data_IF_477011478176
#
_entry.id   IF_477011478176
#
_cell.length_a   1.000
_cell.length_b   1.000
_cell.length_c   1.000
_cell.angle_alpha   90.00
_cell.angle_beta   90.00
_cell.angle_gamma   90.00
#
_symmetry.space_group_name_H-M   'P 1'
#
loop_
_entity.id
_entity.type
_entity.pdbx_description
1 polymer ?
#
# COMPACT_ATOMS: atom_id res chain seq x y z
N UNK A 1 19.46 4.19 -11.93
CA UNK A 1 19.63 2.72 -11.72
C UNK A 1 18.08 1.79 -11.71
N UNK A 2 18.82 1.22 -13.19
CA UNK A 2 17.68 0.69 -13.90
C UNK A 2 16.87 -0.43 -12.98
N UNK A 3 15.31 -0.35 -12.30
CA UNK A 3 14.77 -0.87 -12.04
C UNK A 3 14.02 -2.29 -13.07
N UNK A 4 15.09 -3.50 -13.55
CA UNK A 4 14.62 -4.56 -14.16
C UNK A 4 13.10 -5.07 -13.53
N UNK A 5 12.81 -6.01 -14.47
CA UNK A 5 11.26 -6.48 -14.12
C UNK A 5 11.50 -7.83 -12.90
N UNK A 6 12.76 -8.28 -13.03
CA UNK A 6 12.50 -9.49 -11.93
C UNK A 6 13.03 -8.43 -10.44
N UNK A 7 13.88 -7.15 -10.57
CA UNK A 7 14.03 -6.44 -9.06
C UNK A 7 12.73 -5.44 -8.74
N UNK A 8 11.74 -4.85 -9.62
CA UNK A 8 10.49 -5.22 -9.75
C UNK A 8 9.63 -5.98 -8.42
N UNK A 9 9.44 -7.12 -9.06
CA UNK A 9 8.67 -8.12 -8.43
C UNK A 9 9.41 -8.70 -7.22
N UNK A 10 11.00 -8.78 -7.05
CA UNK A 10 11.83 -9.09 -6.04
C UNK A 10 10.58 -8.43 -4.77
N UNK A 11 11.04 -6.80 -5.41
CA UNK A 11 10.52 -5.48 -3.83
C UNK A 11 9.11 -5.96 -3.61
N UNK A 12 8.05 -6.10 -4.49
CA UNK A 12 7.01 -6.29 -4.47
C UNK A 12 6.17 -7.81 -3.42
N UNK A 13 7.24 -8.90 -3.58
CA UNK A 13 7.35 -9.83 -3.09
C UNK A 13 8.07 -9.48 -1.28
N UNK A 14 8.76 -9.00 -1.54
CA UNK A 14 9.55 -8.49 0.07
C UNK A 14 8.14 -7.48 1.16
N UNK A 15 7.83 -6.76 0.16
CA UNK A 15 6.38 -5.32 0.69
C UNK A 15 5.61 -6.74 1.12
N UNK A 16 4.99 -7.60 0.46
CA UNK A 16 3.79 -8.51 0.72
C UNK A 16 4.39 -9.30 1.32
N UNK A 17 5.43 -9.91 1.73
CA UNK A 17 5.77 -10.42 2.85
C UNK A 17 5.82 -9.66 4.57
N UNK A 18 6.38 -8.19 4.55
CA UNK A 18 6.41 -7.75 5.23
C UNK A 18 4.88 -7.27 5.56
N UNK A 19 3.76 -7.15 5.06
CA UNK A 19 2.65 -6.99 5.18
C UNK A 19 2.19 -7.72 5.79
N UNK A 20 2.05 -9.18 5.49
CA UNK A 20 1.59 -10.71 6.16
C UNK A 20 1.94 -10.62 7.09
N UNK A 21 3.62 -10.97 7.41
CA UNK A 21 4.62 -10.86 8.56
C UNK A 21 3.96 -9.98 9.80
N UNK A 22 4.12 -8.87 9.50
CA UNK A 22 3.53 -7.88 10.40
C UNK A 22 2.08 -8.09 10.96
N UNK A 23 1.15 -8.32 10.33
CA UNK A 23 -0.27 -8.99 10.41
C UNK A 23 -0.27 -10.00 11.40
N UNK A 24 0.51 -10.44 11.08
CA UNK A 24 0.76 -12.32 12.05
C UNK A 24 1.15 -11.95 13.32
N UNK A 25 2.35 -11.04 13.22
CA UNK A 25 2.76 -10.46 14.61
C UNK A 25 2.15 -9.88 15.57
N UNK A 26 1.26 -8.97 15.09
CA UNK A 26 0.13 -8.06 15.38
C UNK A 26 -1.13 -8.89 16.09
N UNK A 27 -1.51 -9.60 15.31
CA UNK A 27 -2.50 -10.52 15.44
C UNK A 27 -2.12 -11.71 16.62
N UNK A 28 -1.04 -12.01 16.61
CA UNK A 28 -0.56 -12.91 18.12
C UNK A 28 -0.25 -11.87 19.13
N UNK A 29 0.54 -10.94 18.94
CA UNK A 29 0.36 -10.05 20.06
C UNK A 29 -0.84 -9.43 20.90
N UNK A 30 -1.83 -9.42 20.00
CA UNK A 30 -2.99 -9.16 20.43
C UNK A 30 -3.33 -10.15 21.05
N UNK A 31 -3.83 -11.50 20.56
CA UNK A 31 -4.60 -12.69 21.00
C UNK A 31 -4.00 -13.05 22.83
N UNK A 32 -2.42 -12.80 22.65
CA UNK A 32 -1.56 -13.20 23.79
C UNK A 32 -2.17 -12.72 24.86
N UNK A 33 -2.08 -10.94 24.88
CA UNK A 33 -2.66 -10.16 25.98
C UNK A 33 -4.13 -10.29 25.84
N UNK A 34 -5.22 -10.17 25.22
CA UNK A 34 -6.24 -10.45 25.08
C UNK A 34 -6.67 -11.95 26.08
N UNK A 35 -5.96 -12.81 26.07
CA UNK A 35 -5.80 -14.37 26.72
C UNK A 35 -5.60 -14.13 28.21
N UNK A 36 -5.28 -13.09 28.67
CA UNK A 36 -4.48 -13.29 30.08
C UNK A 36 -5.50 -12.55 31.17
N UNK A 37 -6.32 -13.88 32.05
CA UNK A 37 -7.34 -13.19 32.87
C UNK A 37 -6.27 -12.02 33.98
N UNK A 38 -6.58 -10.72 34.05
CA UNK A 38 -6.19 -9.98 34.53
C UNK A 38 -6.62 -9.29 35.56
N UNK A 39 -6.63 -9.50 36.52
CA UNK A 39 -7.84 -9.20 37.60
C UNK A 39 -7.87 -7.36 37.86
N UNK A 40 -7.23 -6.63 37.46
CA UNK A 40 -6.83 -4.75 37.11
C UNK A 40 -6.50 -5.13 36.04
N UNK A 41 -7.38 -5.34 35.06
CA UNK A 41 -6.83 -5.19 33.44
C UNK A 41 -6.70 -3.63 33.08
N UNK A 42 -7.77 -2.62 33.14
CA UNK A 42 -7.48 -1.31 33.53
C UNK A 42 -6.35 -0.65 33.97
N UNK A 43 -5.89 -0.84 35.30
CA UNK A 43 -4.56 -0.61 35.30
C UNK A 43 -3.38 -0.99 35.30
N UNK A 44 -2.96 -2.32 34.30
CA UNK A 44 -2.57 -2.81 33.59
C UNK A 44 -1.18 -1.97 32.96
N UNK A 45 0.14 -1.83 33.08
CA UNK A 45 1.01 -1.61 32.51
C UNK A 45 1.43 -2.13 31.65
N UNK A 46 2.13 -2.00 30.03
CA UNK A 46 3.17 -2.79 29.80
C UNK A 46 4.45 -2.09 29.92
N UNK A 47 5.19 -2.78 30.51
CA UNK A 47 7.08 -2.17 30.28
C UNK A 47 7.43 -2.83 29.53
N UNK A 48 8.51 -2.75 28.38
CA UNK A 48 9.39 -2.90 27.81
C UNK A 48 10.28 -1.96 27.44
N UNK A 49 12.04 -3.01 27.70
CA UNK A 49 12.82 -2.18 27.79
C UNK A 49 13.27 -2.28 25.85
N UNK A 50 13.52 -0.80 25.53
CA UNK A 50 13.66 -0.33 23.95
C UNK A 50 15.48 0.05 24.46
N UNK A 51 16.08 -0.26 22.98
CA UNK A 51 17.55 0.07 22.90
C UNK A 51 17.60 1.70 23.26
N UNK A 52 16.61 2.58 22.95
CA UNK A 52 16.95 3.88 24.09
C UNK A 52 15.75 4.06 24.38
N UNK A 53 15.58 3.35 25.87
CA UNK A 53 14.77 3.71 26.93
C UNK A 53 13.61 2.79 27.34
N UNK A 54 12.57 3.00 27.74
CA UNK A 54 11.13 2.53 27.77
C UNK A 54 9.98 2.57 27.31
N UNK A 55 9.57 1.46 26.60
CA UNK A 55 7.99 1.81 26.73
C UNK A 55 7.38 1.54 27.51
N UNK A 56 6.68 2.63 28.29
CA UNK A 56 5.41 2.34 29.25
C UNK A 56 4.26 2.90 28.71
N UNK A 57 3.34 1.95 28.65
CA UNK A 57 1.97 2.20 28.05
C UNK A 57 1.22 1.52 28.99
N UNK A 58 -0.91 1.55 29.01
CA UNK A 58 -1.83 1.04 29.65
C UNK A 58 -1.89 -0.17 28.37
N UNK A 59 -2.57 -1.53 28.89
CA UNK A 59 -2.67 -1.81 28.24
C UNK A 59 -3.99 -2.14 27.45
N UNK A 60 -4.99 -1.04 27.76
CA UNK A 60 -6.01 -0.72 26.59
C UNK A 60 -5.48 -0.30 25.65
N UNK A 61 -4.56 0.97 25.77
CA UNK A 61 -3.88 1.92 24.89
C UNK A 61 -3.26 1.40 23.80
N UNK A 62 -2.09 0.13 24.21
CA UNK A 62 -1.45 -1.00 23.93
C UNK A 62 -2.47 -1.86 22.75
N UNK A 63 -3.43 -2.40 23.45
CA UNK A 63 -4.30 -3.18 22.17
C UNK A 63 -5.33 -2.40 21.07
N UNK A 64 -5.28 -1.02 21.53
CA UNK A 64 -5.85 -0.10 20.85
C UNK A 64 -4.79 0.35 19.87
N UNK A 65 -3.32 0.55 19.58
CA UNK A 65 -2.33 0.28 19.06
C UNK A 65 -2.01 -0.40 18.14
N UNK A 66 -2.77 -2.12 18.40
CA UNK A 66 -2.04 -3.44 17.07
C UNK A 66 -3.31 -3.00 16.51
N UNK A 67 -4.80 -2.70 16.99
CA UNK A 67 -5.77 -2.62 16.13
C UNK A 67 -5.59 -2.09 15.09
N UNK A 68 -5.19 -0.31 15.23
CA UNK A 68 -5.01 0.58 14.21
C UNK A 68 -3.71 0.28 13.24
N UNK A 69 -4.40 -0.30 12.31
CA UNK A 69 -3.69 -0.95 10.91
C UNK A 69 -3.18 0.22 10.01
N UNK A 70 -3.82 1.14 10.15
CA UNK A 70 -4.30 2.33 9.24
C UNK A 70 -2.90 2.79 8.64
N UNK A 71 -2.07 3.12 9.37
CA UNK A 71 -0.26 3.38 9.32
C UNK A 71 0.27 2.27 8.48
N UNK A 72 0.29 1.34 8.80
CA UNK A 72 0.67 0.04 8.24
C UNK A 72 0.56 -0.33 6.60
N UNK A 73 -0.97 0.01 6.55
CA UNK A 73 -1.69 0.01 5.22
C UNK A 73 -0.94 1.03 4.25
N UNK A 74 -1.42 2.54 4.82
CA UNK A 74 -0.70 3.33 4.58
C UNK A 74 0.60 3.08 3.58
N UNK A 75 2.02 3.14 4.74
CA UNK A 75 2.55 2.90 4.63
C UNK A 75 3.42 1.73 3.03
N UNK A 76 2.46 0.36 3.38
CA UNK A 76 2.65 -0.71 1.95
C UNK A 76 2.09 0.01 0.90
N UNK A 77 1.06 0.42 0.93
CA UNK A 77 0.14 1.46 -0.26
C UNK A 77 1.52 2.45 -0.84
N UNK A 78 1.96 3.28 -0.09
CA UNK A 78 3.42 4.17 -0.41
C UNK A 78 4.42 3.88 -1.23
N UNK A 79 4.75 2.47 -0.46
CA UNK A 79 5.98 1.82 -1.30
C UNK A 79 5.57 1.33 -2.15
N UNK A 80 4.51 0.61 -2.22
CA UNK A 80 4.09 -0.17 -3.37
C UNK A 80 3.66 0.50 -4.89
N UNK A 81 3.24 1.83 -4.23
CA UNK A 81 2.94 2.81 -5.27
C UNK A 81 4.50 3.16 -6.04
N UNK A 82 5.49 3.52 -5.08
CA UNK A 82 6.80 4.25 -5.02
C UNK A 82 7.42 3.44 -6.04
N UNK A 83 7.30 1.81 -5.70
CA UNK A 83 8.27 0.70 -6.39
C UNK A 83 7.56 0.51 -7.97
N UNK A 84 6.04 0.77 -8.32
CA UNK A 84 6.02 0.57 -9.56
C UNK A 84 6.26 2.14 -10.29
N UNK A 85 5.96 3.27 -9.62
CA UNK A 85 6.59 4.71 -10.03
C UNK A 85 7.70 4.64 -10.65
N UNK A 86 8.98 3.93 -10.25
CA UNK A 86 9.97 4.13 -9.99
C UNK A 86 10.29 2.86 -11.36
N UNK A 87 9.69 1.84 -11.14
CA UNK A 87 9.94 0.61 -12.61
C UNK A 87 9.35 1.42 -13.95
N UNK A 88 8.18 2.10 -13.72
CA UNK A 88 7.71 2.83 -15.57
C UNK A 88 8.06 3.75 -15.58
N UNK A 89 8.88 4.67 -14.68
CA UNK A 89 9.88 6.31 -15.36
C UNK A 89 11.03 5.43 -15.86
N UNK A 90 11.70 4.46 -15.14
CA UNK A 90 13.07 4.00 -15.73
C UNK A 90 12.76 3.05 -17.36
N UNK A 91 11.11 2.30 -17.52
CA UNK A 91 11.14 2.00 -18.50
C UNK A 91 10.97 2.88 -19.62
N UNK A 92 10.01 4.20 -19.15
CA UNK A 92 9.59 5.04 -19.97
C UNK A 92 10.58 6.23 -20.50
N UNK A 93 11.80 5.81 -19.71
CA UNK A 93 12.97 6.89 -19.47
C UNK A 93 12.78 8.48 -19.21
N UNK A 94 11.72 8.41 -18.09
CA UNK A 94 11.56 9.68 -17.78
C UNK A 94 12.03 10.02 -16.42
N UNK A 95 12.35 11.49 -16.17
CA UNK A 95 12.52 11.43 -14.85
C UNK A 95 11.39 11.44 -13.60
N UNK A 96 11.51 10.82 -12.13
CA UNK A 96 10.35 10.27 -11.79
C UNK A 96 10.12 11.71 -11.27
N UNK A 97 10.75 12.94 -10.65
CA UNK A 97 10.53 13.94 -10.40
C UNK A 97 9.43 14.97 -11.34
N UNK A 98 9.38 14.60 -12.82
CA UNK A 98 8.79 15.42 -13.65
C UNK A 98 7.45 14.69 -14.32
N UNK A 99 7.45 13.17 -14.03
CA UNK A 99 6.97 11.96 -14.77
C UNK A 99 5.00 12.03 -14.47
N UNK A 100 5.00 13.25 -13.75
CA UNK A 100 3.53 13.55 -13.61
C UNK A 100 2.89 12.50 -12.59
N UNK A 101 1.48 12.43 -12.03
CA UNK A 101 1.19 11.17 -11.50
C UNK A 101 1.03 9.95 -12.30
N UNK A 102 -0.33 8.97 -11.27
CA UNK A 102 0.14 8.04 -12.09
C UNK A 102 -1.13 7.71 -13.38
N UNK A 103 -1.92 8.61 -13.74
CA UNK A 103 -2.66 9.32 -15.06
C UNK A 103 -1.44 9.37 -16.53
N UNK A 104 -0.43 9.95 -15.98
CA UNK A 104 0.70 10.39 -17.31
C UNK A 104 1.26 9.51 -17.38
N UNK A 105 1.88 8.81 -16.30
CA UNK A 105 3.08 7.59 -16.88
C UNK A 105 2.25 6.15 -16.82
N UNK A 106 1.53 6.28 -16.25
CA UNK A 106 0.54 4.94 -16.56
C UNK A 106 -0.34 5.07 -17.95
N UNK A 107 -0.61 6.27 -18.05
CA UNK A 107 -1.07 6.07 -19.86
C UNK A 107 0.04 6.04 -20.89
N UNK A 108 1.10 6.65 -20.69
CA UNK A 108 2.49 6.28 -21.31
C UNK A 108 3.15 4.90 -21.66
N UNK A 109 3.17 3.98 -19.96
CA UNK A 109 3.18 2.62 -19.57
C UNK A 109 2.68 1.90 -20.62
N UNK A 110 0.88 2.14 -20.89
CA UNK A 110 0.07 0.89 -21.10
C UNK A 110 -0.20 1.49 -22.85
N UNK A 111 0.29 3.46 -23.28
CA UNK A 111 0.30 3.21 -24.98
C UNK A 111 1.95 2.69 -25.52
N UNK A 112 3.41 2.43 -24.69
CA UNK A 112 4.01 1.73 -25.19
C UNK A 112 3.42 0.07 -25.69
N UNK A 113 2.32 -0.39 -24.78
CA UNK A 113 2.72 -1.58 -25.03
C UNK A 113 1.19 -2.33 -25.74
N UNK A 114 0.65 -1.04 -26.52
CA UNK A 114 -0.32 -1.19 -27.37
C UNK A 114 -1.76 -1.32 -26.18
N UNK A 115 -1.74 -0.98 -25.14
CA UNK A 115 -3.37 -1.28 -23.93
C UNK A 115 -3.63 0.33 -23.73
N UNK A 116 -5.06 0.08 -22.99
CA UNK A 116 -5.71 1.28 -22.74
C UNK A 116 -5.77 1.06 -21.27
N UNK A 117 -6.60 2.12 -20.77
CA UNK A 117 -7.23 2.02 -19.44
C UNK A 117 -8.20 0.92 -19.18
N UNK A 118 -9.09 0.76 -19.76
CA UNK A 118 -9.94 0.04 -20.19
C UNK A 118 -9.12 -1.83 -19.60
N UNK A 119 -8.13 -2.12 -20.25
CA UNK A 119 -7.57 -3.43 -19.80
C UNK A 119 -7.33 -3.34 -18.35
N UNK A 120 -6.78 -2.20 -17.64
CA UNK A 120 -6.69 -2.03 -16.00
C UNK A 120 -7.83 -2.27 -15.15
N UNK A 121 -7.30 -3.57 -14.57
CA UNK A 121 -8.49 -3.69 -12.81
C UNK A 121 -8.84 -2.15 -12.57
N UNK A 122 -10.65 -1.90 -12.74
CA UNK A 122 -10.88 -0.23 -11.89
C UNK A 122 -10.58 0.48 -12.72
N UNK A 123 -9.51 0.26 -14.19
CA UNK A 123 -9.72 1.59 -14.84
C UNK A 123 -9.10 2.89 -14.58
N UNK A 124 -9.01 3.56 -15.27
CA UNK A 124 -8.49 4.60 -14.80
C UNK A 124 -8.72 5.70 -13.43
N UNK A 125 -9.87 5.32 -13.74
CA UNK A 125 -10.45 6.11 -12.46
C UNK A 125 -10.15 5.51 -10.90
N UNK A 126 -9.97 3.94 -11.28
CA UNK A 126 -9.48 3.00 -9.87
C UNK A 126 -7.78 3.31 -9.65
N UNK A 127 -7.24 3.68 -11.01
CA UNK A 127 -5.49 4.10 -10.56
C UNK A 127 -5.55 5.36 -9.61
N UNK A 128 -6.16 6.39 -10.37
CA UNK A 128 -6.29 7.63 -9.59
C UNK A 128 -6.98 7.36 -8.43
N UNK A 129 -7.59 6.74 -7.95
CA UNK A 129 -8.19 6.10 -6.31
C UNK A 129 -7.24 5.55 -5.89
N UNK A 130 -6.16 4.91 -6.03
CA UNK A 130 -4.73 4.62 -5.73
C UNK A 130 -4.18 5.89 -5.30
N UNK A 131 -3.81 6.98 -6.21
CA UNK A 131 -2.88 7.82 -5.98
C UNK A 131 -3.57 8.81 -5.08
N UNK A 132 -4.59 9.02 -5.08
CA UNK A 132 -5.43 10.02 -3.95
C UNK A 132 -5.26 9.25 -2.78
N UNK A 133 -5.62 8.68 -2.31
CA UNK A 133 -5.38 7.90 -1.29
C UNK A 133 -4.14 7.66 -0.69
N UNK A 134 -3.02 7.33 -1.72
CA UNK A 134 -1.89 7.67 -1.29
C UNK A 134 -1.34 8.84 -0.80
N UNK A 135 -1.87 9.87 -1.18
CA UNK A 135 -1.34 11.57 -1.19
C UNK A 135 -1.94 11.32 0.09
N UNK A 136 -3.07 11.34 0.63
CA UNK A 136 -4.14 11.93 1.50
C UNK A 136 -3.21 11.16 2.52
N UNK A 137 -2.65 9.49 2.77
CA UNK A 137 -2.12 9.72 4.00
C UNK A 137 -0.14 10.57 4.19
N UNK A 138 0.23 10.49 2.70
CA UNK A 138 1.64 11.54 2.61
C UNK A 138 1.36 12.68 2.98
N UNK A 139 0.88 13.13 3.13
CA UNK A 139 0.49 14.63 3.51
C UNK A 139 0.10 14.49 5.05
N UNK A 140 -0.81 13.58 5.64
CA UNK A 140 -1.24 13.35 6.94
C UNK A 140 -2.25 14.10 7.16
N UNK A 141 -3.09 14.46 6.29
CA UNK A 141 -4.64 15.06 6.26
C UNK A 141 -5.43 14.24 6.21
N UNK A 142 -5.56 12.72 5.66
CA UNK A 142 -6.19 11.47 5.39
C UNK A 142 -7.94 12.10 4.96
N UNK A 143 -7.21 13.58 4.82
CA UNK A 143 -8.99 14.21 4.08
C UNK A 143 -8.91 14.02 2.63
N UNK A 144 -9.85 14.25 1.78
CA UNK A 144 -9.89 14.42 0.19
C UNK A 144 -10.40 15.86 0.44
N UNK A 145 -9.46 16.70 -0.39
CA UNK A 145 -9.74 17.90 -0.45
C UNK A 145 -10.48 18.32 -2.14
N UNK A 146 -10.69 19.44 -2.20
CA UNK A 146 -11.59 19.12 -3.57
C UNK A 146 -10.59 19.10 -5.15
N UNK A 147 -9.63 19.20 -4.58
CA UNK A 147 -8.34 19.43 -5.78
C UNK A 147 -8.45 17.97 -6.55
N UNK A 148 -8.46 17.04 -5.28
CA UNK A 148 -8.25 15.47 -5.21
C UNK A 148 -9.56 14.64 -5.69
N UNK A 149 -10.96 15.64 -5.69
CA UNK A 149 -12.20 14.91 -5.72
C UNK A 149 -12.39 15.39 -7.12
N UNK A 150 -11.67 16.57 -7.70
CA UNK A 150 -11.96 17.10 -9.00
C UNK A 150 -11.01 16.19 -9.79
N UNK A 151 -10.05 15.86 -9.76
CA UNK A 151 -8.93 14.51 -10.37
C UNK A 151 -10.12 13.29 -10.51
N UNK A 152 -10.80 12.91 -9.05
CA UNK A 152 -11.81 11.52 -9.24
C UNK A 152 -12.31 12.01 -10.39
N UNK A 153 -13.37 12.88 -10.12
CA UNK A 153 -14.42 13.15 -11.13
C UNK A 153 -13.79 13.26 -12.72
N UNK A 154 -12.56 14.22 -12.77
CA UNK A 154 -12.40 14.01 -13.93
C UNK A 154 -11.53 12.24 -14.39
N UNK A 155 -11.33 11.47 -13.75
CA UNK A 155 -11.10 10.29 -14.24
C UNK A 155 -11.90 9.05 -14.10
N UNK A 156 -13.26 9.91 -13.92
CA UNK A 156 -14.58 9.22 -13.55
C UNK A 156 -15.27 7.75 -12.42
N UNK A 157 -14.25 8.47 -11.25
CA UNK A 157 -14.19 7.67 -9.88
C UNK A 157 -14.92 8.38 -9.12
N UNK A 158 -16.39 8.11 -8.48
CA UNK A 158 -17.17 8.51 -7.61
C UNK A 158 -16.83 7.72 -5.83
N UNK A 159 -15.66 7.44 -6.07
CA UNK A 159 -15.71 7.14 -4.45
C UNK A 159 -15.54 8.29 -3.50
N UNK A 160 -14.90 8.92 -3.51
CA UNK A 160 -14.35 9.77 -2.92
C UNK A 160 -15.17 11.42 -3.10
N UNK A 161 -15.64 12.15 -1.99
CA UNK A 161 -15.97 13.72 -2.49
C UNK A 161 -15.04 14.57 -1.38
N UNK A 162 -14.97 15.67 -1.43
CA UNK A 162 -14.01 16.66 -0.60
C UNK A 162 -15.00 16.47 0.97
N UNK A 163 -14.06 16.23 1.64
CA UNK A 163 -14.47 15.77 3.25
C UNK A 163 -14.87 14.78 3.84
N UNK A 164 -14.44 13.82 2.50
CA UNK A 164 -14.28 12.18 2.77
C UNK A 164 -13.22 11.75 3.85
N UNK A 165 -13.02 10.96 4.97
CA UNK A 165 -12.03 10.25 5.65
C UNK A 165 -11.63 8.99 4.98
N UNK A 166 -10.05 9.21 4.60
CA UNK A 166 -9.76 8.05 3.50
C UNK A 166 -8.77 6.73 4.65
N UNK A 167 -9.72 6.05 4.90
CA UNK A 167 -9.41 5.13 6.42
C UNK A 167 -9.26 4.32 5.57
N UNK A 168 -7.86 3.56 5.30
CA UNK A 168 -7.12 2.55 4.91
C UNK A 168 -7.19 1.11 5.23
N UNK A 169 -8.37 0.28 5.03
CA UNK A 169 -8.16 -1.01 5.47
C UNK A 169 -7.31 -2.28 5.08
N UNK A 170 -7.26 -3.12 5.07
CA UNK A 170 -6.25 -4.34 4.50
C UNK A 170 -7.21 -4.20 3.13
N UNK A 171 -8.30 -4.70 3.35
CA UNK A 171 -9.47 -4.76 1.81
C UNK A 171 -8.33 -3.64 0.68
N UNK A 172 -8.56 -2.83 0.90
CA UNK A 172 -8.58 -1.82 0.01
C UNK A 172 -7.10 -1.52 -0.12
N UNK A 173 -6.07 -1.97 0.99
CA UNK A 173 -5.17 -2.05 0.18
C UNK A 173 -4.57 -2.92 -0.93
N UNK A 174 -5.49 -4.17 -0.44
CA UNK A 174 -5.49 -5.70 -1.56
C UNK A 174 -6.00 -5.03 -2.80
N UNK A 175 -7.08 -4.23 -2.57
CA UNK A 175 -7.50 -3.79 -4.26
C UNK A 175 -6.59 -2.75 -4.82
N UNK A 176 -6.28 -1.49 -4.26
CA UNK A 176 -5.21 -0.82 -4.88
C UNK A 176 -4.04 -1.39 -5.43
N UNK A 177 -3.58 -2.07 -4.46
CA UNK A 177 -2.17 -3.13 -5.23
C UNK A 177 -2.58 -4.14 -6.16
N UNK A 178 -3.95 -4.71 -6.05
CA UNK A 178 -4.49 -5.09 -7.62
C UNK A 178 -4.76 -4.51 -8.85
N UNK A 179 -4.63 -3.18 -8.48
CA UNK A 179 -5.10 -2.13 -9.52
C UNK A 179 -3.74 -1.76 -10.30
N UNK A 180 -2.48 -1.22 -9.09
CA UNK A 180 -1.12 -1.29 -10.10
C UNK A 180 -0.49 -2.38 -10.48
N UNK A 181 -1.01 -3.97 -9.95
CA UNK A 181 -0.17 -5.02 -10.44
C UNK A 181 -0.48 -4.90 -11.75
N UNK A 182 -2.45 -5.03 -11.96
CA UNK A 182 -2.97 -4.72 -13.08
C UNK A 182 -2.15 -3.74 -14.27
N UNK A 183 -2.39 -3.09 -13.91
CA UNK A 183 -1.60 -1.83 -14.77
C UNK A 183 0.20 -1.84 -15.26
N UNK A 184 0.72 -2.18 -13.75
CA UNK A 184 1.87 -3.22 -14.44
C UNK A 184 2.04 -4.10 -15.61
N UNK A 185 1.06 -4.98 -15.68
CA UNK A 185 1.20 -6.39 -16.10
C UNK A 185 1.02 -5.98 -17.95
N UNK A 186 0.07 -5.13 -18.05
CA UNK A 186 -0.14 -4.52 -19.13
C UNK A 186 0.31 -3.23 -19.73
N UNK A 187 1.64 -2.87 -19.23
CA UNK A 187 2.38 -2.42 -19.13
C UNK A 187 3.93 -2.75 -19.55
N UNK A 188 3.81 -4.26 -19.25
CA UNK A 188 4.84 -5.05 -19.94
C UNK A 188 5.44 -5.70 -19.19
N UNK A 189 5.05 -5.35 -17.69
CA UNK A 189 5.97 -6.40 -16.67
C UNK A 189 5.52 -7.08 -16.42
N UNK A 190 5.99 -8.14 -16.55
CA UNK A 190 6.08 -9.63 -16.27
C UNK A 190 6.15 -10.35 -15.31
N UNK A 191 5.81 -11.70 -13.95
CA UNK A 191 6.33 -11.72 -13.00
C UNK A 191 6.89 -12.48 -13.29
N UNK A 192 8.34 -13.14 -13.46
CA UNK A 192 8.74 -14.25 -13.87
C UNK A 192 8.28 -15.85 -12.73
N UNK A 193 8.11 -16.65 -13.34
CA UNK A 193 7.62 -17.74 -13.13
C UNK A 193 7.85 -18.45 -11.86
N UNK A 194 6.81 -18.80 -11.05
CA UNK A 194 7.49 -19.32 -9.64
C UNK A 194 8.58 -20.34 -9.64
N UNK A 195 9.54 -20.45 -9.17
CA UNK A 195 10.37 -22.06 -9.19
C UNK A 195 9.89 -23.14 -8.71
N UNK A 196 9.81 -24.26 -9.74
CA UNK A 196 9.39 -25.29 -9.35
C UNK A 196 9.45 -25.63 -7.80
N UNK A 197 8.74 -26.60 -7.25
CA UNK A 197 8.51 -26.96 -5.94
C UNK A 197 9.80 -27.54 -5.75
N UNK A 198 10.50 -27.29 -4.93
CA UNK A 198 11.50 -28.31 -4.78
C UNK A 198 11.34 -29.81 -4.29
N UNK A 199 11.58 -30.57 -5.27
CA UNK A 199 11.32 -31.90 -4.59
C UNK A 199 12.36 -32.14 -3.44
N UNK A 200 11.79 -32.12 -1.88
CA UNK A 200 13.04 -32.69 -1.37
C UNK A 200 13.41 -34.48 -1.56
N UNK A 201 14.60 -34.47 -1.63
CA UNK A 201 15.02 -35.72 -1.45
C UNK A 201 14.71 -36.63 -0.70
#
# INVERSE_FOLDING_TARGET
MTLSSSALWAEWKRITRFLNSTQIALARERLLWESLELDRAADTRLHVPADKGEYVVRLDEHLESLSTLSTLHAAVLIQSYAVAEAAACDRLRLDQRTAGGIEEWGQALLAANGRGWADVHGGRGGAVEVAVARNAYAHAAHLVDAKAEARLAKAGSVRWTAGSLVDLQLADVVEFRTRIRSLLRYGGFHQPPSPPPTTQP
#
